data_IF_086820608266
#
_entry.id   IF_086820608266
#
_cell.length_a   1.000
_cell.length_b   1.000
_cell.length_c   1.000
_cell.angle_alpha   90.00
_cell.angle_beta   90.00
_cell.angle_gamma   90.00
#
_symmetry.space_group_name_H-M   'P 1'
#
loop_
_entity.id
_entity.type
_entity.pdbx_description
1 polymer ?
#
# COMPACT_ATOMS: atom_id res chain seq x y z
N UNK A 1 -35.12 14.38 26.78
CA UNK A 1 -34.15 14.76 25.47
C UNK A 1 -32.70 15.43 25.67
N UNK A 2 -31.82 14.51 26.44
CA UNK A 2 -30.43 15.33 26.51
C UNK A 2 -29.81 15.17 24.90
N UNK A 3 -29.94 16.26 24.31
CA UNK A 3 -28.85 16.69 23.20
C UNK A 3 -27.44 16.23 23.63
N UNK A 4 -26.97 14.96 23.32
CA UNK A 4 -25.43 14.55 23.33
C UNK A 4 -25.13 15.89 22.41
N UNK A 5 -24.34 16.49 23.00
CA UNK A 5 -23.50 17.52 22.64
C UNK A 5 -22.02 16.63 21.82
N UNK A 6 -21.91 16.35 20.00
CA UNK A 6 -21.13 15.54 19.63
C UNK A 6 -19.74 16.91 19.98
N UNK A 7 -18.80 16.72 21.52
CA UNK A 7 -17.73 17.15 21.60
C UNK A 7 -16.55 16.99 20.29
N UNK A 8 -16.31 18.34 19.59
CA UNK A 8 -15.73 18.75 18.13
C UNK A 8 -14.30 17.72 18.70
N UNK A 9 -13.81 16.94 18.08
CA UNK A 9 -12.51 16.70 18.25
C UNK A 9 -11.47 16.93 17.96
N UNK A 10 -10.95 17.67 18.86
CA UNK A 10 -9.74 18.72 17.85
C UNK A 10 -8.38 17.55 17.88
N UNK A 11 -7.86 18.21 16.35
CA UNK A 11 -6.10 18.07 15.97
C UNK A 11 -5.30 18.43 17.12
N UNK A 12 -5.15 17.49 18.15
CA UNK A 12 -4.34 18.36 19.18
C UNK A 12 -2.89 18.26 18.90
N UNK A 13 -2.40 16.94 17.32
CA UNK A 13 -1.11 16.99 17.27
C UNK A 13 -0.67 17.64 16.42
N UNK A 14 0.39 17.84 15.76
CA UNK A 14 1.16 18.32 14.90
C UNK A 14 1.19 17.07 13.19
N UNK A 15 0.65 16.00 13.98
CA UNK A 15 1.03 14.62 13.10
C UNK A 15 -0.13 14.66 12.33
N UNK A 16 -0.40 14.51 11.15
CA UNK A 16 -1.68 13.86 10.25
C UNK A 16 -1.48 12.63 10.25
N UNK A 17 -2.76 12.08 10.42
CA UNK A 17 -3.23 11.13 10.32
C UNK A 17 -3.31 10.54 12.29
N UNK A 18 -3.27 11.19 12.90
CA UNK A 18 -3.25 11.12 14.39
C UNK A 18 -4.72 11.33 14.82
N UNK A 19 -5.71 11.10 16.05
CA UNK A 19 -6.24 12.21 17.18
C UNK A 19 -5.57 11.70 18.42
N UNK A 20 -6.86 12.15 19.29
CA UNK A 20 -6.31 12.17 20.71
C UNK A 20 -7.86 11.92 20.46
N UNK A 21 -8.37 10.46 21.61
CA UNK A 21 -9.44 9.79 21.82
C UNK A 21 -9.16 9.91 23.17
N UNK A 22 -10.46 9.84 24.05
CA UNK A 22 -11.13 9.14 25.36
C UNK A 22 -11.20 7.20 25.24
N UNK A 23 -10.31 7.15 26.28
CA UNK A 23 -10.00 5.45 26.78
C UNK A 23 -10.13 5.47 28.22
N UNK A 24 -10.22 4.07 28.15
CA UNK A 24 -9.90 3.54 29.84
C UNK A 24 -8.78 2.23 29.61
N UNK A 25 -8.45 2.11 30.54
CA UNK A 25 -7.70 1.70 30.77
C UNK A 25 -7.86 0.22 31.41
N UNK A 26 -7.20 -0.99 31.41
CA UNK A 26 -7.71 -1.97 32.27
C UNK A 26 -7.77 -2.04 33.80
N UNK A 27 -6.59 -1.16 34.41
CA UNK A 27 -6.72 -0.59 36.01
C UNK A 27 -7.26 0.49 36.69
N UNK A 28 -8.17 1.06 35.52
CA UNK A 28 -9.10 2.19 35.67
C UNK A 28 -10.21 2.59 34.93
N UNK A 29 -11.39 2.06 35.09
CA UNK A 29 -12.44 2.31 34.31
C UNK A 29 -13.69 3.53 35.16
N UNK A 30 -13.01 4.04 35.55
CA UNK A 30 -14.18 5.08 36.13
C UNK A 30 -13.06 6.17 35.76
N UNK A 31 -12.35 6.65 35.39
CA UNK A 31 -11.26 7.88 35.02
C UNK A 31 -10.99 7.50 33.68
N UNK A 32 -11.26 8.23 32.75
CA UNK A 32 -11.14 8.68 31.14
C UNK A 32 -9.34 8.75 31.17
N UNK A 33 -8.90 8.22 30.27
CA UNK A 33 -7.50 9.13 29.46
C UNK A 33 -7.72 9.16 28.23
N UNK A 34 -6.54 10.00 27.97
CA UNK A 34 -6.14 10.15 26.83
C UNK A 34 -5.16 9.04 26.07
N UNK A 35 -5.42 8.72 24.31
CA UNK A 35 -4.12 8.16 24.13
C UNK A 35 -4.73 8.60 22.26
N UNK A 36 -3.52 8.20 21.90
CA UNK A 36 -3.05 8.33 20.15
C UNK A 36 -3.79 7.21 19.47
N UNK A 37 -4.89 7.84 18.30
CA UNK A 37 -5.08 6.55 17.62
C UNK A 37 -5.30 7.15 16.10
N UNK A 38 -5.05 6.09 15.47
CA UNK A 38 -4.78 6.30 13.88
C UNK A 38 -5.90 6.94 13.15
N UNK A 39 -6.07 7.69 12.76
CA UNK A 39 -6.74 8.10 11.91
C UNK A 39 -7.27 7.09 10.79
N UNK A 40 -8.34 6.68 10.03
CA UNK A 40 -9.13 5.78 9.45
C UNK A 40 -9.80 6.50 8.23
N UNK A 41 -9.97 6.97 7.50
CA UNK A 41 -10.26 7.77 6.20
C UNK A 41 -10.84 6.69 5.00
N UNK A 42 -12.74 6.98 4.70
CA UNK A 42 -12.71 6.48 3.10
C UNK A 42 -12.19 7.43 2.37
N UNK A 43 -11.30 6.72 1.46
CA UNK A 43 -10.69 8.55 0.06
C UNK A 43 -11.47 6.98 -1.00
N UNK A 44 -11.97 7.64 -2.07
CA UNK A 44 -12.51 7.14 -3.08
C UNK A 44 -11.84 7.71 -4.51
N UNK A 45 -11.28 6.86 -5.17
CA UNK A 45 -10.52 7.52 -6.18
C UNK A 45 -11.06 7.15 -7.23
N UNK A 46 -11.46 8.75 -8.25
CA UNK A 46 -12.24 9.23 -8.98
C UNK A 46 -11.57 9.42 -10.52
N UNK A 47 -11.94 8.64 -11.49
CA UNK A 47 -11.25 9.01 -12.45
C UNK A 47 -12.08 9.31 -13.57
N UNK A 48 -11.86 10.61 -14.23
CA UNK A 48 -12.88 11.47 -14.99
C UNK A 48 -14.06 11.25 -14.42
N UNK A 49 -14.64 11.58 -13.11
CA UNK A 49 -15.52 12.06 -12.16
C UNK A 49 -16.45 9.59 -12.34
N UNK A 50 -15.83 9.27 -12.59
CA UNK A 50 -16.45 7.74 -12.85
C UNK A 50 -15.51 7.12 -10.95
N UNK A 51 -16.20 7.05 -9.93
CA UNK A 51 -15.48 6.43 -9.02
C UNK A 51 -15.48 5.03 -8.91
N UNK A 52 -14.35 4.60 -8.88
CA UNK A 52 -13.46 3.34 -8.78
C UNK A 52 -13.73 2.33 -8.18
N UNK A 53 -12.92 2.92 -7.01
CA UNK A 53 -12.67 2.03 -6.01
C UNK A 53 -12.83 3.20 -4.18
N UNK A 54 -13.54 2.76 -3.36
CA UNK A 54 -12.95 3.46 -1.87
C UNK A 54 -12.67 2.35 -1.00
N UNK A 55 -11.44 3.14 -0.45
CA UNK A 55 -10.54 2.56 0.46
C UNK A 55 -10.52 3.12 1.30
N UNK A 56 -9.98 2.19 3.10
CA UNK A 56 -10.00 2.92 3.98
C UNK A 56 -7.94 3.36 4.00
N UNK A 57 -8.04 4.66 4.25
CA UNK A 57 -6.91 5.01 4.30
C UNK A 57 -6.57 5.69 5.52
N UNK A 58 -5.34 6.08 5.84
CA UNK A 58 -4.31 7.50 6.56
C UNK A 58 -4.60 8.50 5.54
N UNK A 59 -5.10 9.70 6.06
CA UNK A 59 -5.56 10.86 5.45
C UNK A 59 -4.48 11.50 4.92
N UNK A 60 -3.25 11.06 4.07
CA UNK A 60 -2.07 11.62 3.61
C UNK A 60 -1.50 10.91 2.72
N UNK A 61 -0.02 11.43 1.76
CA UNK A 61 -0.17 10.97 0.88
C UNK A 61 -0.83 10.38 -0.25
N UNK A 62 -2.02 10.88 -0.25
CA UNK A 62 -3.06 10.39 -1.34
C UNK A 62 -3.15 10.46 -2.48
N UNK A 63 -2.03 11.49 -3.46
CA UNK A 63 -1.21 11.48 -4.09
C UNK A 63 -0.88 9.98 -5.01
N UNK A 64 0.42 10.00 -4.07
CA UNK A 64 1.26 8.22 -4.51
C UNK A 64 0.54 7.50 -4.06
N UNK A 65 -0.62 7.41 -3.19
CA UNK A 65 -1.63 6.06 -3.25
C UNK A 65 -2.44 6.19 -4.41
N UNK A 66 -3.27 7.63 -5.02
CA UNK A 66 -3.63 6.80 -6.45
C UNK A 66 -2.81 6.70 -7.82
N UNK A 67 -1.35 7.15 -7.83
CA UNK A 67 -0.52 6.66 -8.71
C UNK A 67 -0.28 5.35 -8.77
N UNK A 68 0.17 4.77 -7.46
CA UNK A 68 0.35 3.43 -6.90
C UNK A 68 -0.48 2.40 -7.20
N UNK A 69 -2.01 3.26 -6.83
CA UNK A 69 -3.09 1.43 -7.16
C UNK A 69 -3.06 1.88 -8.71
N UNK A 70 -3.40 3.03 -9.46
CA UNK A 70 -3.23 2.96 -10.91
C UNK A 70 -2.22 2.22 -11.42
N UNK A 71 -0.92 2.17 -11.32
CA UNK A 71 -0.14 1.31 -11.70
C UNK A 71 -0.25 -0.22 -11.38
N UNK A 72 -0.36 -0.67 -9.91
CA UNK A 72 -0.21 -1.99 -9.89
C UNK A 72 -1.60 -2.25 -9.53
N UNK A 73 -2.83 -2.03 -10.46
CA UNK A 73 -3.59 -2.56 -10.99
C UNK A 73 -4.06 -2.09 -12.10
N UNK A 74 -2.82 -1.75 -12.85
CA UNK A 74 -2.37 -1.85 -14.42
C UNK A 74 -3.70 -1.18 -14.90
N UNK A 75 -4.20 0.26 -14.27
CA UNK A 75 -5.32 1.57 -15.05
C UNK A 75 -4.35 2.00 -15.71
N UNK A 76 -2.84 2.54 -15.48
CA UNK A 76 -2.01 2.94 -16.39
C UNK A 76 -0.96 2.02 -16.33
N UNK A 77 -0.13 2.39 -17.56
CA UNK A 77 1.20 2.06 -17.61
C UNK A 77 1.94 3.13 -17.10
N UNK A 78 2.27 4.40 -17.32
CA UNK A 78 3.13 5.18 -16.76
C UNK A 78 2.52 6.12 -16.14
N UNK A 79 2.83 6.75 -15.19
CA UNK A 79 2.57 8.28 -14.48
C UNK A 79 2.33 9.68 -15.42
N UNK A 80 2.47 9.46 -16.63
CA UNK A 80 2.28 10.45 -17.65
C UNK A 80 1.04 9.99 -18.47
N UNK A 81 0.13 9.17 -17.83
CA UNK A 81 -1.35 8.69 -18.74
C UNK A 81 -1.93 9.28 -17.46
N UNK A 82 -1.72 10.31 -16.58
CA UNK A 82 -2.38 10.91 -15.49
C UNK A 82 -2.43 12.53 -15.81
N UNK A 83 -2.81 13.50 -16.30
CA UNK A 83 -3.06 14.66 -16.83
C UNK A 83 -2.93 15.74 -15.29
N UNK A 84 -3.62 15.18 -14.46
CA UNK A 84 -4.39 16.25 -13.30
C UNK A 84 -4.97 15.33 -12.03
N UNK A 85 -4.47 15.76 -10.76
CA UNK A 85 -5.08 15.28 -9.61
C UNK A 85 -5.10 16.13 -8.71
N UNK A 86 -6.23 15.97 -7.97
CA UNK A 86 -6.94 16.80 -7.17
C UNK A 86 -7.55 16.14 -5.55
N UNK A 87 -6.94 16.44 -4.68
CA UNK A 87 -7.53 16.08 -3.44
C UNK A 87 -8.63 16.22 -2.69
N UNK A 88 -9.94 16.17 -2.60
CA UNK A 88 -10.61 17.13 -2.19
C UNK A 88 -11.79 16.24 -0.88
N UNK A 89 -12.39 17.43 0.02
CA UNK A 89 -13.17 16.89 1.07
C UNK A 89 -14.68 16.14 0.59
N UNK A 90 -15.00 15.22 0.63
CA UNK A 90 -16.18 14.74 -0.01
C UNK A 90 -17.35 14.44 1.62
N UNK A 91 -18.39 14.50 1.39
CA UNK A 91 -19.33 14.35 2.97
C UNK A 91 -18.89 13.18 3.78
N UNK A 92 -18.35 12.28 3.51
CA UNK A 92 -17.89 11.07 4.32
C UNK A 92 -16.31 10.62 4.08
N UNK A 93 -15.53 11.42 3.74
CA UNK A 93 -14.26 11.60 3.78
C UNK A 93 -13.44 12.08 2.97
N UNK A 94 -12.37 11.46 2.10
CA UNK A 94 -11.68 12.11 0.69
C UNK A 94 -12.04 11.75 -0.84
N UNK A 95 -11.84 12.58 -1.55
CA UNK A 95 -11.80 12.29 -3.41
C UNK A 95 -10.25 12.36 -3.59
N UNK A 96 -9.78 11.42 -4.27
CA UNK A 96 -8.54 11.71 -5.12
C UNK A 96 -9.39 12.07 -6.85
N UNK A 97 -9.57 13.01 -7.66
CA UNK A 97 -10.11 13.07 -8.35
C UNK A 97 -9.16 13.23 -9.53
N UNK A 98 -9.13 12.13 -10.58
CA UNK A 98 -7.98 11.66 -11.31
C UNK A 98 -8.10 12.21 -12.75
N UNK A 99 -7.45 12.81 -13.39
CA UNK A 99 -8.00 13.02 -14.96
C UNK A 99 -6.91 12.09 -15.74
N UNK A 100 -7.35 11.26 -16.14
CA UNK A 100 -6.65 10.28 -16.88
C UNK A 100 -7.13 9.86 -18.29
N UNK A 101 -5.84 9.94 -19.31
CA UNK A 101 -5.58 9.46 -20.49
C UNK A 101 -6.65 8.42 -21.12
N UNK A 102 -7.19 9.17 -22.38
CA UNK A 102 -8.39 8.91 -23.15
C UNK A 102 -8.81 7.61 -22.93
N UNK A 103 -7.22 6.92 -23.35
CA UNK A 103 -7.10 5.57 -23.81
C UNK A 103 -7.44 5.04 -22.71
N UNK A 104 -6.96 5.12 -21.46
CA UNK A 104 -6.62 4.09 -20.40
C UNK A 104 -8.08 4.59 -19.35
N UNK A 105 -8.83 5.18 -19.82
CA UNK A 105 -10.35 5.54 -19.65
C UNK A 105 -11.26 4.51 -19.97
N UNK A 106 -11.34 4.68 -21.19
CA UNK A 106 -11.85 3.75 -22.20
C UNK A 106 -11.58 2.06 -22.07
N UNK A 107 -10.46 1.72 -21.40
CA UNK A 107 -9.90 0.46 -21.21
C UNK A 107 -10.67 -0.21 -20.06
N UNK A 108 -10.62 1.22 -18.89
CA UNK A 108 -11.17 1.09 -17.16
C UNK A 108 -12.50 0.85 -17.36
N UNK A 109 -13.25 1.35 -18.32
CA UNK A 109 -14.97 1.09 -18.66
C UNK A 109 -14.92 -0.10 -19.12
N UNK A 110 -14.21 -0.83 -20.02
CA UNK A 110 -14.65 -1.44 -20.79
C UNK A 110 -14.07 -2.62 -19.72
N UNK A 111 -13.42 -2.40 -18.88
CA UNK A 111 -13.24 -3.69 -17.95
C UNK A 111 -14.36 -3.91 -16.84
N UNK A 112 -15.17 -2.61 -16.56
CA UNK A 112 -16.07 -2.37 -15.59
C UNK A 112 -17.09 -2.90 -16.72
N UNK A 113 -17.91 -3.13 -17.27
CA UNK A 113 -18.51 -3.37 -18.67
C UNK A 113 -18.75 -4.71 -18.89
N UNK A 114 -17.47 -5.82 -19.12
CA UNK A 114 -17.29 -6.83 -18.99
C UNK A 114 -17.60 -7.30 -17.81
N UNK A 115 -17.11 -7.00 -16.44
CA UNK A 115 -17.40 -7.26 -15.37
C UNK A 115 -19.46 -7.14 -14.95
N UNK A 116 -19.71 -6.23 -15.05
CA UNK A 116 -21.07 -5.73 -15.36
C UNK A 116 -22.20 -6.62 -15.96
N UNK A 117 -21.76 -7.17 -16.75
CA UNK A 117 -22.67 -8.28 -17.36
C UNK A 117 -22.44 -9.71 -17.00
N UNK A 118 -21.98 -10.17 -16.39
CA UNK A 118 -22.12 -11.33 -15.53
C UNK A 118 -22.40 -11.32 -13.70
N UNK A 119 -22.08 -10.62 -13.31
CA UNK A 119 -22.99 -10.45 -11.73
C UNK A 119 -24.07 -9.03 -11.67
N UNK A 120 -24.89 -9.59 -11.12
CA UNK A 120 -25.86 -8.52 -10.53
C UNK A 120 -25.10 -8.32 -9.01
N UNK A 121 -25.48 -6.97 -8.69
CA UNK A 121 -24.76 -6.21 -7.15
C UNK A 121 -23.28 -6.19 -7.16
N UNK A 122 -22.76 -5.20 -7.95
CA UNK A 122 -21.25 -5.00 -7.91
C UNK A 122 -21.18 -4.61 -6.77
N UNK A 123 -20.92 -4.88 -5.60
CA UNK A 123 -20.34 -4.35 -4.57
C UNK A 123 -19.65 -5.44 -3.37
N UNK A 124 -19.56 -6.90 -3.34
CA UNK A 124 -18.83 -7.81 -2.97
C UNK A 124 -18.78 -9.01 -3.36
N UNK A 125 -17.37 -9.71 -3.45
CA UNK A 125 -16.85 -10.61 -3.08
C UNK A 125 -16.53 -11.47 -4.73
N UNK A 126 -17.42 -11.59 -5.49
CA UNK A 126 -17.46 -12.02 -6.93
C UNK A 126 -16.26 -12.21 -8.09
N UNK A 127 -15.35 -10.28 -7.78
CA UNK A 127 -14.76 -9.81 -8.46
C UNK A 127 -13.47 -10.66 -8.24
N UNK A 128 -13.59 -11.05 -7.35
CA UNK A 128 -11.63 -11.33 -6.82
C UNK A 128 -11.44 -12.78 -7.01
N UNK A 129 -12.07 -13.58 -7.25
CA UNK A 129 -11.92 -15.46 -8.13
C UNK A 129 -11.43 -15.09 -9.45
N UNK A 130 -11.86 -14.03 -10.35
CA UNK A 130 -11.73 -14.48 -12.02
C UNK A 130 -10.82 -13.61 -11.79
N UNK A 131 -10.54 -12.45 -11.08
CA UNK A 131 -9.10 -11.71 -10.82
C UNK A 131 -7.91 -12.26 -10.40
N UNK A 132 -7.95 -13.12 -9.53
CA UNK A 132 -6.97 -14.37 -9.13
C UNK A 132 -5.68 -14.89 -10.42
N UNK A 133 -4.63 -13.98 -11.11
CA UNK A 133 -3.81 -14.33 -11.53
C UNK A 133 -3.86 -13.76 -12.90
N UNK A 134 -4.83 -12.55 -12.92
CA UNK A 134 -4.35 -11.13 -13.81
C UNK A 134 -2.80 -11.71 -13.99
N UNK A 135 -2.80 -11.54 -15.65
CA UNK A 135 -1.32 -12.05 -15.96
C UNK A 135 -0.37 -11.17 -15.94
N UNK A 136 0.25 -10.97 -15.12
CA UNK A 136 1.57 -10.58 -15.08
C UNK A 136 2.74 -10.89 -15.57
N UNK A 137 3.07 -10.60 -16.09
CA UNK A 137 4.41 -11.12 -17.18
C UNK A 137 5.36 -11.25 -16.29
N UNK A 138 6.08 -12.42 -16.61
CA UNK A 138 7.27 -12.63 -15.70
C UNK A 138 8.66 -11.32 -15.85
N UNK A 139 9.03 -11.19 -14.66
CA UNK A 139 10.40 -10.81 -14.97
C UNK A 139 11.23 -10.80 -14.76
N UNK A 140 12.15 -9.85 -15.44
CA UNK A 140 13.85 -10.07 -16.04
C UNK A 140 14.02 -10.18 -14.20
N UNK A 141 15.33 -10.85 -14.38
CA UNK A 141 16.52 -11.46 -13.37
C UNK A 141 17.54 -9.98 -13.49
N UNK A 142 16.95 -8.99 -13.14
CA UNK A 142 18.04 -8.08 -13.22
C UNK A 142 18.47 -7.33 -12.00
N UNK A 143 17.94 -7.96 -10.94
CA UNK A 143 18.12 -6.72 -9.31
C UNK A 143 18.81 -8.17 -8.79
N UNK A 144 19.93 -7.59 -7.64
CA UNK A 144 20.70 -8.60 -6.78
C UNK A 144 20.54 -7.60 -5.18
N UNK A 145 20.95 -8.63 -4.25
CA UNK A 145 20.54 -7.96 -3.22
C UNK A 145 21.39 -8.67 -2.09
N UNK A 146 22.58 -7.73 -0.90
CA UNK A 146 23.30 -8.61 -0.31
C UNK A 146 22.54 -8.54 1.43
N UNK A 147 21.96 -9.96 1.61
CA UNK A 147 21.58 -10.39 2.89
C UNK A 147 22.13 -9.55 4.23
N UNK A 148 23.31 -9.49 4.35
CA UNK A 148 24.30 -8.83 5.15
C UNK A 148 23.22 -7.55 5.56
N UNK A 149 23.07 -6.84 4.49
CA UNK A 149 22.77 -5.47 4.73
C UNK A 149 21.01 -5.34 4.83
N UNK A 150 20.12 -6.40 5.18
CA UNK A 150 18.91 -6.34 5.13
C UNK A 150 19.20 -5.72 6.67
N UNK A 151 19.67 -6.19 7.41
CA UNK A 151 19.60 -6.34 9.37
C UNK A 151 19.28 -4.46 9.45
N UNK A 152 20.12 -3.51 8.29
CA UNK A 152 19.89 -2.31 9.00
C UNK A 152 18.68 -1.64 8.66
N UNK A 153 18.52 -1.90 7.39
CA UNK A 153 16.97 -1.46 6.74
C UNK A 153 15.64 -1.89 7.64
N UNK A 154 15.84 -3.25 8.66
CA UNK A 154 14.72 -3.41 9.39
C UNK A 154 14.71 -2.36 10.58
N UNK A 155 15.89 -2.15 10.85
CA UNK A 155 15.68 -1.05 12.22
C UNK A 155 15.07 0.25 11.38
N UNK A 156 15.38 0.53 10.36
CA UNK A 156 15.14 1.85 10.15
C UNK A 156 13.68 1.72 9.35
N UNK A 157 13.02 0.94 8.98
CA UNK A 157 11.83 0.74 8.48
C UNK A 157 10.53 1.84 9.52
N UNK A 158 10.65 1.52 10.57
CA UNK A 158 9.92 2.66 11.77
C UNK A 158 10.23 3.81 11.06
N UNK A 159 11.26 4.44 10.84
CA UNK A 159 11.29 6.06 10.87
C UNK A 159 10.63 6.36 9.36
N UNK A 160 9.72 5.29 8.86
CA UNK A 160 8.40 5.70 7.98
C UNK A 160 6.70 5.93 8.57
N UNK A 161 7.12 5.72 9.83
CA UNK A 161 5.97 5.50 10.12
C UNK A 161 5.81 6.47 11.65
N UNK A 162 5.55 7.52 11.12
CA UNK A 162 5.31 8.87 12.48
C UNK A 162 4.00 8.18 13.29
N UNK A 163 2.90 7.98 12.62
CA UNK A 163 1.46 7.71 13.04
C UNK A 163 1.77 6.21 13.57
N UNK A 164 2.23 5.19 13.44
CA UNK A 164 2.78 3.58 13.64
C UNK A 164 3.48 3.80 14.80
N UNK A 165 4.61 4.89 14.75
CA UNK A 165 4.98 4.79 15.90
C UNK A 165 4.22 5.03 17.26
N UNK A 166 3.40 6.58 17.40
CA UNK A 166 2.80 6.87 18.38
C UNK A 166 1.12 5.63 18.47
N UNK A 167 0.74 5.38 17.64
CA UNK A 167 -0.94 4.72 17.63
C UNK A 167 -0.32 2.61 17.60
N UNK A 168 0.64 2.17 17.15
CA UNK A 168 0.78 0.81 17.00
C UNK A 168 -0.37 0.41 15.41
N UNK A 169 -1.37 1.23 14.84
CA UNK A 169 -2.09 0.98 14.17
C UNK A 169 -2.01 1.36 12.69
N UNK A 170 -0.29 1.13 12.02
CA UNK A 170 -0.17 1.37 11.01
C UNK A 170 0.95 0.53 10.05
N UNK A 171 0.85 0.25 8.55
CA UNK A 171 2.07 -0.32 8.30
C UNK A 171 2.69 0.64 7.19
N UNK A 172 4.27 -0.08 7.30
CA UNK A 172 4.98 0.39 6.24
C UNK A 172 5.45 -0.30 5.60
N UNK A 173 5.56 0.42 3.91
CA UNK A 173 6.09 0.18 2.85
C UNK A 173 7.50 1.34 2.45
N UNK A 174 8.86 0.51 2.52
CA UNK A 174 9.99 0.78 2.10
C UNK A 174 10.55 0.82 0.82
N UNK A 175 11.22 1.43 0.09
CA UNK A 175 12.18 1.23 -1.34
C UNK A 175 13.83 0.89 -0.40
N UNK A 176 13.90 0.03 -0.82
CA UNK A 176 15.73 -0.52 -0.50
C UNK A 176 16.59 -0.41 -1.22
N UNK A 177 17.75 0.29 -1.35
CA UNK A 177 18.62 0.21 -2.45
C UNK A 177 19.19 -0.66 -2.49
N UNK A 178 20.31 -1.45 -3.25
CA UNK A 178 21.33 -2.44 -3.29
C UNK A 178 22.60 -2.40 -2.24
N UNK A 179 22.40 -1.14 -1.90
CA UNK A 179 22.94 -0.93 -0.47
C UNK A 179 22.64 -0.99 0.53
N UNK A 180 21.40 -1.10 0.76
CA UNK A 180 20.87 -1.27 2.19
C UNK A 180 19.82 -0.59 2.92
N UNK A 181 20.42 0.77 1.73
CA UNK A 181 19.75 2.43 2.66
C UNK A 181 18.51 2.11 1.77
N UNK A 182 17.15 2.52 3.09
CA UNK A 182 15.91 2.84 2.80
C UNK A 182 16.40 4.34 2.20
N UNK A 183 16.05 4.84 1.23
CA UNK A 183 15.79 5.62 0.48
C UNK A 183 14.50 6.76 0.64
N UNK A 184 13.56 6.08 0.94
CA UNK A 184 11.75 6.50 1.36
C UNK A 184 11.18 5.21 1.49
N UNK A 185 9.84 5.61 2.10
CA UNK A 185 9.03 4.78 2.62
C UNK A 185 7.34 5.54 3.36
N UNK A 186 6.16 5.07 3.17
CA UNK A 186 5.34 5.06 3.57
C UNK A 186 4.64 4.38 4.33
N UNK A 187 3.50 5.31 5.14
CA UNK A 187 2.52 4.57 6.20
C UNK A 187 1.27 4.70 6.01
N UNK A 188 0.25 3.80 5.99
CA UNK A 188 -0.80 3.15 6.04
C UNK A 188 -1.92 2.51 7.26
N UNK A 189 -2.93 2.70 7.66
CA UNK A 189 -3.36 1.61 8.40
C UNK A 189 -3.91 0.23 7.35
N UNK A 190 -3.93 0.41 6.31
CA UNK A 190 -3.97 -0.51 5.31
C UNK A 190 -2.92 -1.02 4.83
N UNK A 191 -2.21 -2.40 4.73
CA UNK A 191 -0.73 -2.72 4.35
C UNK A 191 -0.47 -2.66 2.75
N UNK A 192 -2.13 -2.72 2.35
CA UNK A 192 -1.98 -2.88 0.52
C UNK A 192 -1.92 -0.87 0.53
N UNK A 193 -2.88 -0.27 0.73
CA UNK A 193 -2.21 1.57 0.72
C UNK A 193 -1.05 1.67 0.69
N UNK A 194 -0.53 1.29 2.17
CA UNK A 194 0.51 1.43 1.97
C UNK A 194 1.70 1.30 0.69
N UNK A 195 1.84 -0.07 0.40
CA UNK A 195 2.48 -0.55 -0.85
C UNK A 195 2.11 0.56 -1.89
N UNK A 196 1.16 0.54 -2.09
CA UNK A 196 0.16 1.64 -3.27
C UNK A 196 0.78 2.92 -3.36
N UNK A 197 0.95 3.63 -2.10
CA UNK A 197 1.86 5.08 -1.66
C UNK A 197 3.22 4.69 -2.10
N UNK A 198 3.88 3.88 -1.56
CA UNK A 198 5.25 3.49 -2.30
C UNK A 198 5.43 3.11 -3.67
N UNK A 199 4.75 2.34 -4.14
CA UNK A 199 5.02 2.32 -5.69
C UNK A 199 4.32 3.55 -6.49
N UNK A 200 3.90 4.48 -5.86
CA UNK A 200 3.51 6.01 -6.59
C UNK A 200 4.50 6.86 -6.35
N UNK A 201 4.86 6.59 -4.94
CA UNK A 201 6.27 7.84 -5.07
C UNK A 201 7.56 7.01 -5.86
N UNK A 202 8.06 5.26 -5.87
CA UNK A 202 8.77 5.05 -6.46
C UNK A 202 8.35 5.65 -7.98
N UNK A 203 7.39 5.72 -8.27
CA UNK A 203 7.36 6.10 -9.81
C UNK A 203 7.28 7.35 -10.20
N UNK A 204 7.59 8.33 -9.64
CA UNK A 204 8.09 9.73 -9.18
C UNK A 204 9.32 10.24 -9.53
N UNK A 205 10.20 9.19 -8.33
CA UNK A 205 11.74 9.09 -8.11
C UNK A 205 12.52 9.04 -9.42
N UNK A 206 11.95 8.02 -10.58
CA UNK A 206 12.32 7.53 -11.64
C UNK A 206 13.54 6.74 -11.57
N UNK A 207 15.29 7.35 -12.33
CA UNK A 207 15.83 6.18 -12.49
C UNK A 207 16.92 5.73 -11.23
N UNK A 208 16.67 6.82 -10.39
CA UNK A 208 17.51 6.67 -9.11
C UNK A 208 17.02 5.61 -7.81
N UNK A 209 15.26 5.18 -8.39
CA UNK A 209 14.75 4.12 -7.48
C UNK A 209 14.45 3.08 -8.60
N UNK A 210 15.11 2.71 -9.72
CA UNK A 210 14.78 1.65 -10.64
C UNK A 210 15.63 0.13 -9.91
N UNK A 211 16.39 0.45 -9.29
CA UNK A 211 17.42 -0.75 -8.60
C UNK A 211 16.97 -0.73 -7.10
N UNK A 212 16.64 -1.96 -6.74
CA UNK A 212 16.60 -2.17 -5.02
C UNK A 212 15.13 -3.43 -4.97
N UNK A 213 14.84 -2.57 -4.08
CA UNK A 213 13.78 -4.00 -3.57
C UNK A 213 12.64 -3.00 -2.54
N UNK A 214 11.53 -3.67 -2.22
CA UNK A 214 10.51 -3.47 -1.70
C UNK A 214 10.73 -4.23 -0.10
N UNK A 215 10.71 -3.34 1.20
CA UNK A 215 10.90 -3.81 2.11
C UNK A 215 9.10 -3.66 3.20
N UNK A 216 8.66 -4.19 3.56
CA UNK A 216 6.87 -4.78 4.05
C UNK A 216 6.94 -4.76 5.41
N UNK A 217 6.27 -3.98 6.44
CA UNK A 217 5.76 -4.45 8.05
C UNK A 217 5.09 -5.33 8.00
N UNK A 218 4.54 -5.74 7.32
CA UNK A 218 3.31 -6.90 7.06
C UNK A 218 3.60 -8.32 6.77
N UNK A 219 2.52 -8.96 6.33
CA UNK A 219 2.40 -10.51 5.96
C UNK A 219 2.61 -10.07 4.70
N UNK A 220 2.86 -11.40 3.64
CA UNK A 220 2.72 -11.18 2.11
C UNK A 220 1.71 -11.99 1.91
N UNK A 221 0.91 -11.08 1.11
CA UNK A 221 0.00 -11.75 0.74
C UNK A 221 -0.15 -11.69 -1.11
N UNK A 222 -0.92 -12.68 -2.07
CA UNK A 222 -1.13 -12.52 -3.10
C UNK A 222 -0.82 -11.29 -4.18
N UNK A 223 -1.69 -10.25 -3.70
CA UNK A 223 -2.06 -8.93 -4.12
C UNK A 223 -0.95 -8.28 -3.76
N UNK A 224 -0.04 -8.31 -2.94
CA UNK A 224 1.22 -7.61 -2.60
C UNK A 224 2.37 -7.80 -3.67
N UNK A 225 2.16 -9.13 -3.51
CA UNK A 225 3.34 -9.78 -4.72
C UNK A 225 2.91 -9.44 -5.94
N UNK A 226 1.48 -9.54 -6.37
CA UNK A 226 0.75 -9.24 -7.35
C UNK A 226 1.39 -7.38 -7.88
N UNK A 227 0.56 -6.28 -7.09
CA UNK A 227 0.88 -5.49 -7.12
C UNK A 227 2.60 -4.75 -7.52
N UNK A 228 3.44 -5.91 -6.42
CA UNK A 228 4.64 -5.55 -6.74
C UNK A 228 5.33 -5.80 -8.34
N UNK A 229 4.58 -7.29 -8.63
CA UNK A 229 5.63 -7.35 -9.96
C UNK A 229 5.04 -6.35 -11.23
N UNK A 230 3.73 -6.16 -10.74
CA UNK A 230 3.07 -5.39 -11.65
C UNK A 230 3.47 -3.78 -11.89
N UNK A 231 4.57 -3.32 -11.32
CA UNK A 231 5.30 -2.36 -10.92
C UNK A 231 6.81 -2.86 -10.96
N UNK A 232 7.18 -3.85 -11.87
CA UNK A 232 8.45 -4.12 -12.24
C UNK A 232 9.17 -4.35 -10.30
N UNK A 233 9.27 -4.73 -9.57
CA UNK A 233 9.59 -4.99 -8.16
C UNK A 233 9.77 -6.78 -8.33
N UNK A 234 11.19 -6.47 -8.60
CA UNK A 234 11.91 -8.35 -8.42
C UNK A 234 12.10 -9.06 -7.26
N UNK A 235 11.97 -8.22 -5.78
CA UNK A 235 12.51 -8.52 -4.58
C UNK A 235 11.51 -7.78 -3.95
N UNK A 236 10.78 -8.69 -2.71
CA UNK A 236 9.63 -8.11 -1.73
C UNK A 236 10.53 -9.14 -0.72
N UNK A 237 10.87 -8.08 0.42
CA UNK A 237 11.03 -8.24 1.68
C UNK A 237 9.68 -8.12 2.56
N UNK A 238 9.16 -9.15 3.47
CA UNK A 238 7.89 -8.90 4.26
C UNK A 238 8.64 -9.37 5.69
N UNK A 239 8.33 -8.29 6.61
CA UNK A 239 8.54 -8.86 8.18
C UNK A 239 7.86 -10.23 8.78
N UNK A 240 7.15 -10.29 8.25
CA UNK A 240 6.04 -11.63 8.38
C UNK A 240 5.94 -12.78 7.04
N UNK A 241 5.29 -13.59 7.85
CA UNK A 241 4.82 -14.62 6.90
C UNK A 241 4.45 -14.19 5.61
N UNK A 242 4.20 -15.55 4.49
CA UNK A 242 3.82 -15.24 3.33
C UNK A 242 2.88 -16.12 3.45
N UNK A 243 1.44 -16.21 2.49
CA UNK A 243 0.34 -17.23 2.12
C UNK A 243 0.68 -18.23 1.08
N UNK A 244 0.07 -19.31 0.70
CA UNK A 244 0.44 -20.05 0.31
C UNK A 244 0.43 -19.58 -1.72
N UNK A 245 -0.43 -19.17 -1.23
CA UNK A 245 -1.10 -18.27 -3.19
C UNK A 245 0.07 -17.17 -3.27
N UNK A 246 0.43 -16.23 -2.11
CA UNK A 246 1.54 -15.17 -2.15
C UNK A 246 2.83 -16.10 -3.31
N UNK A 247 3.30 -17.20 -2.20
CA UNK A 247 4.23 -17.82 -2.90
C UNK A 247 4.27 -18.08 -4.68
N UNK A 248 2.91 -19.05 -4.38
CA UNK A 248 2.92 -19.41 -6.05
C UNK A 248 2.45 -18.07 -6.91
N UNK A 249 1.78 -17.22 -7.22
CA UNK A 249 2.25 -16.16 -7.80
C UNK A 249 3.31 -15.98 -7.59
N UNK A 250 4.44 -15.42 -6.45
CA UNK A 250 5.93 -14.77 -6.88
C UNK A 250 6.64 -16.42 -7.68
N UNK A 251 6.22 -17.37 -8.10
CA UNK A 251 6.59 -18.29 -8.55
C UNK A 251 6.55 -17.89 -9.86
N UNK A 252 5.21 -17.74 -10.48
CA UNK A 252 5.09 -17.63 -11.77
C UNK A 252 5.12 -15.84 -12.28
N UNK A 253 5.43 -15.06 -11.39
CA UNK A 253 5.82 -13.69 -11.67
C UNK A 253 7.47 -13.82 -11.81
N UNK A 254 8.57 -14.10 -11.66
CA UNK A 254 9.65 -14.77 -11.34
C UNK A 254 9.97 -13.57 -10.33
N UNK A 255 9.04 -13.39 -9.25
CA UNK A 255 9.66 -12.48 -8.13
C UNK A 255 10.55 -13.18 -6.75
N UNK A 256 11.44 -12.71 -6.37
CA UNK A 256 12.04 -13.02 -5.06
C UNK A 256 11.23 -12.44 -3.96
N UNK A 257 10.45 -13.59 -3.15
CA UNK A 257 9.69 -13.42 -2.14
C UNK A 257 10.43 -13.46 -1.01
N UNK A 258 10.68 -13.17 0.11
CA UNK A 258 11.20 -13.63 1.34
C UNK A 258 10.48 -12.81 2.41
N UNK A 259 10.02 -13.96 3.59
CA UNK A 259 9.41 -13.87 4.66
C UNK A 259 10.10 -13.75 5.81
N UNK A 260 9.72 -13.36 6.90
CA UNK A 260 9.95 -13.46 8.23
C UNK A 260 11.22 -12.74 8.44
N UNK A 261 11.64 -11.70 7.28
CA UNK A 261 12.29 -11.09 7.69
C UNK A 261 12.58 -10.25 9.20
N UNK A 262 13.68 -10.35 10.13
CA UNK A 262 13.94 -9.94 10.99
C UNK A 262 15.52 -9.75 11.30
N UNK A 263 16.03 -9.11 12.51
CA UNK A 263 17.23 -8.32 12.50
C UNK A 263 18.16 -10.32 13.14
N UNK A 264 19.13 -10.82 11.61
CA UNK A 264 19.70 -11.96 12.19
C UNK A 264 18.45 -13.37 11.23
N UNK A 265 17.25 -13.17 10.75
CA UNK A 265 16.86 -14.24 10.20
C UNK A 265 16.26 -13.52 9.01
N UNK A 266 16.27 -14.13 8.10
CA UNK A 266 15.15 -14.60 6.50
C UNK A 266 14.84 -15.66 6.07
N UNK A 267 13.89 -15.93 5.56
CA UNK A 267 13.23 -16.98 4.84
C UNK A 267 12.52 -17.00 3.47
N UNK A 268 13.87 -17.39 2.56
CA UNK A 268 13.33 -16.81 0.87
C UNK A 268 11.99 -17.91 0.89
N UNK A 269 11.31 -17.57 0.21
CA UNK A 269 10.10 -18.82 -0.41
C UNK A 269 10.61 -19.11 -1.80
N UNK A 270 10.83 -18.11 -3.02
CA UNK A 270 11.07 -18.03 -4.30
C UNK A 270 12.23 -17.32 -5.37
N UNK A 271 12.88 -17.87 -6.04
CA UNK A 271 13.80 -17.12 -6.62
C UNK A 271 14.95 -16.89 -5.81
N UNK A 272 15.74 -17.55 -5.01
CA UNK A 272 17.14 -17.18 -4.18
C UNK A 272 17.87 -16.38 -5.32
N UNK A 273 17.99 -16.55 -6.51
CA UNK A 273 19.38 -16.59 -6.96
C UNK A 273 19.71 -14.49 -7.29
N UNK A 274 18.63 -13.92 -6.99
CA UNK A 274 18.98 -12.68 -6.69
C UNK A 274 19.58 -12.22 -5.08
N UNK A 275 19.95 -13.13 -4.78
CA UNK A 275 20.46 -12.88 -3.37
C UNK A 275 21.44 -13.54 -2.77
N UNK A 276 22.92 -12.69 -1.73
CA UNK A 276 23.79 -13.35 -1.63
C UNK A 276 24.28 -13.01 -0.18
N UNK A 277 24.93 -13.84 0.36
CA UNK A 277 25.52 -13.82 1.78
C UNK A 277 26.66 -13.34 1.71
#
# INVERSE_FOLDING_TARGET
MKKTQQKEIENVTNITGVRQIELWRRDDLQHPRLDEVAEEVPVALVYNGISHVVMMASPKDLEYFAIGFSLSEGIIESPRDIFGMDVVPSCNGLEVQIELSSRRFMGLKERRRALAGRTGCGVCGVEQLNDIGKPVQPLPFTQTFDLNKLDDALRHLNDFQPVGQLTGCTHAAAWMLPSGELVGGHEDVGRHVALDKLLGRRSQEGESWQQGAVLVSSRASYEMVQKSAMCGVEILFAVSAATTLAVEVAERCNLTLVGFCKPGRATVYTHPQRLSN
#
